data_IF_479266113960
#
_entry.id   IF_479266113960
#
_cell.length_a   1.000
_cell.length_b   1.000
_cell.length_c   1.000
_cell.angle_alpha   90.00
_cell.angle_beta   90.00
_cell.angle_gamma   90.00
#
_symmetry.space_group_name_H-M   'P 1'
#
loop_
_entity.id
_entity.type
_entity.pdbx_description
1 polymer ?
#
# COMPACT_ATOMS: atom_id res chain seq x y z
N UNK A 1 54.32 14.09 -33.42
CA UNK A 1 54.23 12.63 -32.69
C UNK A 1 53.47 13.00 -31.69
N UNK A 2 53.81 13.72 -30.63
CA UNK A 2 53.13 14.43 -29.53
C UNK A 2 51.16 14.49 -29.68
N UNK A 3 51.16 15.29 -30.80
CA UNK A 3 49.48 15.56 -30.78
C UNK A 3 48.45 14.57 -31.03
N UNK A 4 48.82 13.71 -31.91
CA UNK A 4 48.28 12.38 -31.99
C UNK A 4 48.19 12.07 -30.85
N UNK A 5 49.24 11.53 -30.08
CA UNK A 5 49.17 10.82 -28.68
C UNK A 5 47.92 11.38 -27.84
N UNK A 6 48.51 12.60 -27.59
CA UNK A 6 47.52 13.44 -26.84
C UNK A 6 45.46 13.44 -27.46
N UNK A 7 45.59 13.26 -28.59
CA UNK A 7 44.32 13.01 -28.96
C UNK A 7 44.05 11.35 -28.88
N UNK A 8 44.36 10.64 -29.43
CA UNK A 8 44.74 9.38 -28.48
C UNK A 8 44.40 8.89 -27.31
N UNK A 9 44.53 9.76 -26.12
CA UNK A 9 44.64 9.75 -24.81
C UNK A 9 43.04 10.07 -24.52
N UNK A 10 42.61 11.37 -25.41
CA UNK A 10 41.35 12.40 -25.22
C UNK A 10 40.92 11.26 -25.76
N UNK A 11 40.69 10.30 -26.81
CA UNK A 11 39.86 9.77 -27.42
C UNK A 11 39.29 8.73 -26.17
N UNK A 12 40.70 8.14 -25.57
CA UNK A 12 40.51 6.82 -24.30
C UNK A 12 39.95 7.42 -22.93
N UNK A 13 40.13 9.19 -23.10
CA UNK A 13 39.00 9.35 -21.78
C UNK A 13 37.92 9.60 -22.32
N UNK A 14 37.45 10.21 -23.40
CA UNK A 14 35.63 10.07 -23.88
C UNK A 14 35.73 8.98 -23.95
N UNK A 15 36.30 7.72 -23.94
CA UNK A 15 35.39 5.95 -23.73
C UNK A 15 34.93 5.70 -22.62
N UNK A 16 36.25 6.49 -21.23
CA UNK A 16 35.66 6.35 -20.10
C UNK A 16 35.04 7.02 -19.80
N UNK A 17 34.57 8.58 -19.79
CA UNK A 17 33.45 8.99 -19.92
C UNK A 17 32.04 8.49 -20.27
N UNK A 18 31.92 7.98 -21.16
CA UNK A 18 31.05 6.92 -21.66
C UNK A 18 30.28 5.96 -20.96
N UNK A 19 31.71 5.22 -20.13
CA UNK A 19 31.38 4.42 -18.99
C UNK A 19 30.61 5.23 -17.78
N UNK A 20 31.14 6.46 -17.71
CA UNK A 20 30.00 6.87 -16.17
C UNK A 20 29.06 7.26 -16.93
N UNK A 21 28.70 7.91 -17.62
CA UNK A 21 27.48 8.15 -18.38
C UNK A 21 26.33 7.29 -18.30
N UNK A 22 27.03 6.13 -18.72
CA UNK A 22 26.87 4.93 -19.18
C UNK A 22 25.81 4.11 -17.69
N UNK A 23 26.77 4.15 -16.79
CA UNK A 23 26.82 4.02 -15.78
C UNK A 23 25.54 5.06 -14.94
N UNK A 24 25.73 5.73 -14.62
CA UNK A 24 24.75 6.70 -14.21
C UNK A 24 23.24 6.54 -14.69
N UNK A 25 23.04 6.62 -16.03
CA UNK A 25 21.93 6.82 -16.36
C UNK A 25 21.41 5.18 -16.61
N UNK A 26 22.32 4.11 -16.47
CA UNK A 26 21.35 2.80 -16.58
C UNK A 26 21.05 2.09 -14.86
N UNK A 27 22.19 2.95 -14.00
CA UNK A 27 21.40 2.56 -12.54
C UNK A 27 20.15 3.56 -12.30
N UNK A 28 20.12 4.64 -12.69
CA UNK A 28 18.90 5.44 -12.31
C UNK A 28 17.60 4.62 -13.29
N UNK A 29 17.88 4.26 -14.18
CA UNK A 29 16.63 4.08 -15.07
C UNK A 29 16.25 2.56 -14.85
N UNK A 30 17.17 1.80 -14.15
CA UNK A 30 16.38 0.57 -14.34
C UNK A 30 15.94 0.23 -12.88
N UNK A 31 14.72 -0.94 -13.29
CA UNK A 31 14.18 -1.01 -11.82
C UNK A 31 14.88 -2.24 -11.17
N UNK A 32 14.78 -2.23 -9.80
CA UNK A 32 15.32 -3.16 -8.53
C UNK A 32 14.82 -4.66 -8.96
N UNK A 33 13.68 -4.83 -9.01
CA UNK A 33 12.85 -6.03 -9.40
C UNK A 33 13.46 -6.88 -10.71
N UNK A 34 13.98 -6.22 -11.92
CA UNK A 34 14.92 -6.88 -13.31
C UNK A 34 15.89 -7.58 -12.64
N UNK A 35 16.33 -6.53 -11.74
CA UNK A 35 17.90 -6.25 -11.44
C UNK A 35 18.04 -7.63 -10.33
N UNK A 36 16.99 -7.80 -9.22
CA UNK A 36 16.68 -8.96 -8.43
C UNK A 36 16.90 -9.92 -9.23
N UNK A 37 15.76 -10.32 -10.12
CA UNK A 37 15.86 -11.44 -10.94
C UNK A 37 16.80 -11.40 -11.96
N UNK A 38 17.29 -10.93 -12.17
CA UNK A 38 18.58 -11.07 -13.04
C UNK A 38 20.02 -11.59 -12.39
N UNK A 39 20.16 -11.60 -11.10
CA UNK A 39 20.71 -11.80 -9.99
C UNK A 39 20.70 -13.22 -9.59
N UNK A 40 19.07 -13.37 -9.37
CA UNK A 40 19.06 -15.29 -8.83
C UNK A 40 19.29 -15.80 -9.90
N UNK A 41 18.96 -15.15 -10.94
CA UNK A 41 19.29 -16.89 -12.31
C UNK A 41 20.98 -16.56 -12.72
N UNK A 42 21.60 -15.76 -11.99
CA UNK A 42 22.84 -16.45 -11.90
C UNK A 42 23.43 -15.18 -13.13
N UNK A 43 22.97 -14.17 -13.90
CA UNK A 43 23.38 -13.42 -14.87
C UNK A 43 24.71 -13.05 -14.82
N UNK A 44 25.74 -13.51 -15.71
CA UNK A 44 26.93 -12.53 -15.31
C UNK A 44 27.19 -10.45 -15.49
N UNK A 45 27.34 -9.98 -14.22
CA UNK A 45 27.56 -8.90 -13.85
C UNK A 45 26.11 -8.44 -12.81
N UNK A 46 25.48 -8.90 -13.06
CA UNK A 46 23.91 -9.01 -12.31
C UNK A 46 23.88 -8.62 -10.75
N UNK A 47 24.80 -9.31 -10.12
CA UNK A 47 25.31 -9.22 -8.58
C UNK A 47 25.83 -7.71 -8.12
N UNK A 48 27.19 -7.52 -9.45
CA UNK A 48 27.92 -6.35 -9.13
C UNK A 48 26.66 -5.18 -9.04
N UNK A 49 26.07 -5.20 -10.20
CA UNK A 49 24.74 -4.56 -10.73
C UNK A 49 23.67 -3.79 -9.82
N UNK A 50 23.58 -5.14 -8.58
CA UNK A 50 22.53 -4.86 -7.79
C UNK A 50 23.44 -4.31 -6.45
N UNK A 51 24.68 -4.55 -6.74
CA UNK A 51 25.19 -4.44 -5.18
C UNK A 51 25.41 -2.21 -5.51
N UNK A 52 25.82 -2.08 -6.66
CA UNK A 52 25.72 -1.15 -7.34
C UNK A 52 24.49 -0.07 -6.61
N UNK A 53 23.31 -0.52 -7.27
CA UNK A 53 21.94 0.12 -7.13
C UNK A 53 21.51 -0.11 -5.57
N UNK A 54 22.40 -1.10 -4.51
CA UNK A 54 21.65 -0.60 -3.16
C UNK A 54 22.65 0.42 -2.18
N UNK A 55 23.38 1.24 -3.21
CA UNK A 55 24.13 2.41 -3.05
C UNK A 55 24.35 3.36 -3.64
N UNK A 56 22.77 3.58 -4.37
CA UNK A 56 22.66 4.26 -5.69
C UNK A 56 23.51 5.75 -5.66
N UNK A 57 23.07 6.28 -4.77
CA UNK A 57 23.23 7.62 -4.46
C UNK A 57 25.32 8.02 -4.75
N UNK A 58 25.72 6.84 -3.42
CA UNK A 58 27.16 7.24 -3.68
C UNK A 58 27.95 6.47 -5.11
N UNK A 59 27.17 5.61 -5.67
CA UNK A 59 27.43 5.11 -7.07
C UNK A 59 27.16 6.08 -8.05
N UNK A 60 25.94 7.10 -7.81
CA UNK A 60 26.15 8.28 -8.85
C UNK A 60 27.14 9.85 -8.46
N UNK A 61 27.45 10.04 -7.17
CA UNK A 61 28.27 10.71 -6.88
C UNK A 61 29.95 10.52 -7.74
N UNK A 62 29.70 8.72 -7.60
CA UNK A 62 31.33 8.74 -8.25
C UNK A 62 31.35 8.78 -10.19
N UNK A 63 29.79 8.47 -10.17
CA UNK A 63 30.05 8.83 -11.90
C UNK A 63 30.03 9.62 -11.93
N UNK A 64 29.50 10.97 -11.25
CA UNK A 64 29.45 12.43 -11.32
C UNK A 64 31.11 13.18 -11.71
N UNK A 65 31.48 12.04 -10.46
CA UNK A 65 32.96 12.85 -10.12
C UNK A 65 33.91 12.72 -11.72
N UNK A 66 33.23 11.11 -11.75
CA UNK A 66 34.19 10.67 -13.11
C UNK A 66 34.20 11.28 -14.41
N UNK A 67 32.84 11.71 -14.99
CA UNK A 67 32.53 12.64 -15.67
C UNK A 67 33.13 14.38 -15.65
N UNK A 68 33.00 14.52 -15.03
CA UNK A 68 33.80 15.68 -14.64
C UNK A 68 35.04 15.73 -14.63
N UNK A 69 36.12 15.10 -14.05
CA UNK A 69 37.28 14.83 -14.33
C UNK A 69 37.61 14.32 -15.88
N UNK A 70 37.20 13.63 -16.49
CA UNK A 70 37.30 13.12 -17.73
C UNK A 70 37.15 13.88 -18.55
N UNK A 71 36.00 15.02 -18.50
CA UNK A 71 35.58 15.84 -19.51
C UNK A 71 36.68 17.01 -19.26
N UNK A 72 37.06 17.12 -18.19
CA UNK A 72 37.98 18.80 -18.03
C UNK A 72 39.39 18.28 -18.49
N UNK A 73 39.94 16.64 -18.34
CA UNK A 73 41.00 16.56 -18.62
C UNK A 73 41.02 16.46 -20.38
N UNK A 74 40.13 16.00 -20.93
CA UNK A 74 39.58 15.67 -22.31
C UNK A 74 39.79 17.68 -22.75
N UNK A 75 39.10 18.09 -22.34
CA UNK A 75 39.19 19.96 -22.63
C UNK A 75 40.57 20.20 -23.04
N UNK A 76 41.13 19.92 -21.49
CA UNK A 76 42.78 20.64 -21.48
C UNK A 76 43.58 19.74 -22.51
N UNK A 77 43.16 18.43 -23.25
CA UNK A 77 44.26 17.40 -23.85
C UNK A 77 43.61 18.00 -25.23
N UNK A 78 42.17 18.03 -25.49
CA UNK A 78 42.08 17.69 -26.98
C UNK A 78 41.92 19.25 -27.94
N UNK A 79 41.23 20.36 -26.93
CA UNK A 79 41.12 21.16 -27.47
C UNK A 79 42.46 22.46 -28.20
N UNK A 80 43.76 22.07 -27.18
CA UNK A 80 44.64 22.10 -27.91
C UNK A 80 45.69 21.95 -29.16
N UNK A 81 45.58 20.62 -28.78
CA UNK A 81 46.29 19.72 -29.65
C UNK A 81 45.47 19.43 -30.89
N UNK A 82 44.15 19.48 -31.18
CA UNK A 82 43.58 19.87 -32.18
C UNK A 82 43.71 21.62 -32.77
N UNK A 83 43.41 22.64 -32.28
CA UNK A 83 43.80 23.56 -32.62
C UNK A 83 45.01 24.04 -33.31
N UNK A 84 46.40 22.90 -32.79
CA UNK A 84 47.60 22.94 -33.42
C UNK A 84 47.46 22.07 -34.98
N UNK A 85 46.62 21.24 -34.66
CA UNK A 85 46.77 20.06 -35.77
C UNK A 85 45.52 20.49 -37.33
N UNK A 86 44.66 22.02 -36.30
CA UNK A 86 44.40 22.24 -37.54
C UNK A 86 45.16 23.76 -38.70
N UNK A 87 46.14 24.54 -37.83
CA UNK A 87 46.59 25.62 -38.27
C UNK A 87 47.13 25.16 -39.76
N UNK A 88 48.17 23.94 -39.70
CA UNK A 88 48.73 23.83 -41.17
C UNK A 88 47.06 23.91 -42.67
N UNK A 89 45.94 23.03 -42.74
CA UNK A 89 45.13 23.21 -43.18
C UNK A 89 44.48 24.30 -43.53
N UNK A 90 44.43 25.31 -42.17
CA UNK A 90 44.05 26.88 -42.45
C UNK A 90 44.82 27.93 -43.28
N UNK A 91 46.09 27.57 -42.48
CA UNK A 91 47.07 28.56 -43.35
C UNK A 91 47.29 28.18 -45.08
N UNK A 92 47.54 26.90 -45.29
CA UNK A 92 46.71 26.57 -47.02
C UNK A 92 45.92 26.78 -47.72
N UNK A 93 44.50 27.66 -47.02
CA UNK A 93 43.34 28.25 -47.54
C UNK A 93 43.51 29.65 -47.85
N UNK A 94 44.89 30.33 -47.29
CA UNK A 94 45.00 31.53 -47.46
C UNK A 94 44.85 32.69 -46.30
N UNK A 95 44.28 31.80 -45.22
CA UNK A 95 44.16 32.84 -44.22
C UNK A 95 45.14 33.90 -43.11
N UNK A 96 44.96 34.92 -43.17
CA UNK A 96 46.14 36.20 -42.63
C UNK A 96 46.18 35.32 -41.21
N UNK A 97 47.85 35.48 -40.92
CA UNK A 97 48.62 34.56 -40.09
C UNK A 97 48.18 35.30 -38.21
N UNK A 98 47.45 36.02 -38.75
CA UNK A 98 46.58 36.86 -37.28
C UNK A 98 45.14 36.01 -36.69
N UNK A 99 44.62 35.43 -37.78
CA UNK A 99 43.32 35.16 -38.07
C UNK A 99 43.17 33.60 -38.06
N UNK A 100 44.37 33.16 -38.56
CA UNK A 100 44.83 31.31 -38.04
C UNK A 100 44.60 30.74 -36.79
N UNK A 101 44.90 31.62 -36.12
CA UNK A 101 44.87 31.07 -34.75
C UNK A 101 43.95 31.35 -33.84
N UNK A 102 43.19 32.22 -33.94
CA UNK A 102 41.75 32.26 -33.25
C UNK A 102 41.19 31.16 -33.91
N UNK A 103 40.79 30.98 -35.37
CA UNK A 103 39.64 30.46 -36.22
C UNK A 103 40.14 28.75 -35.50
N UNK A 104 41.21 28.31 -35.56
CA UNK A 104 42.19 27.33 -35.21
C UNK A 104 41.44 26.83 -33.46
N UNK A 105 41.80 27.68 -32.82
CA UNK A 105 41.26 27.47 -31.72
C UNK A 105 39.69 27.36 -31.76
N UNK A 106 38.94 28.50 -32.14
CA UNK A 106 37.47 28.59 -32.17
C UNK A 106 36.74 26.78 -32.49
N UNK A 107 37.36 26.69 -33.55
CA UNK A 107 36.71 25.30 -34.65
C UNK A 107 37.15 24.26 -33.53
N UNK A 108 39.06 24.23 -33.19
CA UNK A 108 39.10 23.14 -32.49
C UNK A 108 38.28 22.86 -31.10
N UNK A 109 37.64 23.93 -29.94
CA UNK A 109 37.18 23.92 -29.21
C UNK A 109 35.75 23.10 -29.50
N UNK A 110 34.99 24.01 -30.66
CA UNK A 110 33.82 23.44 -31.12
C UNK A 110 33.44 21.62 -31.59
N UNK A 111 34.34 21.84 -32.08
CA UNK A 111 34.91 20.08 -32.67
C UNK A 111 34.88 19.23 -31.47
N UNK A 112 35.97 19.27 -30.42
CA UNK A 112 36.03 18.52 -29.18
C UNK A 112 34.99 18.81 -29.06
N UNK A 113 34.28 19.61 -28.43
CA UNK A 113 33.01 19.82 -27.43
C UNK A 113 32.34 18.77 -28.18
N UNK A 114 31.82 19.03 -29.47
CA UNK A 114 30.45 18.21 -30.92
C UNK A 114 30.84 16.29 -30.10
N UNK A 115 32.66 15.82 -30.12
CA UNK A 115 32.52 14.71 -30.59
C UNK A 115 33.08 14.12 -28.85
N UNK A 116 32.94 14.97 -27.84
CA UNK A 116 32.99 14.91 -26.23
C UNK A 116 31.11 14.86 -26.33
N UNK A 117 30.23 16.24 -26.58
CA UNK A 117 28.92 16.07 -26.14
C UNK A 117 28.21 14.95 -26.96
N UNK A 118 28.26 13.99 -28.61
CA UNK A 118 27.96 12.70 -28.79
C UNK A 118 28.75 11.66 -28.38
N UNK A 119 29.89 11.29 -28.33
CA UNK A 119 30.41 10.45 -28.06
C UNK A 119 30.32 9.93 -26.72
N UNK A 120 30.90 10.86 -25.79
CA UNK A 120 31.24 10.69 -24.14
C UNK A 120 30.37 10.70 -23.44
N UNK A 121 28.70 11.43 -24.29
CA UNK A 121 27.59 11.69 -23.25
C UNK A 121 25.89 11.34 -24.07
N UNK A 122 25.44 11.70 -24.67
CA UNK A 122 24.50 11.47 -25.54
C UNK A 122 24.68 10.16 -25.98
N UNK A 123 25.61 9.30 -27.12
CA UNK A 123 25.16 7.96 -27.51
C UNK A 123 25.07 7.06 -26.25
N UNK A 124 25.89 7.04 -25.53
CA UNK A 124 25.96 6.21 -24.01
C UNK A 124 24.63 6.38 -22.95
N UNK A 125 24.23 8.14 -23.08
CA UNK A 125 22.79 8.03 -22.33
C UNK A 125 22.07 7.34 -22.82
N UNK A 126 21.79 7.57 -24.24
CA UNK A 126 20.89 7.00 -25.19
C UNK A 126 20.55 5.67 -25.15
N UNK A 127 21.99 4.84 -25.29
CA UNK A 127 22.26 2.92 -25.14
C UNK A 127 21.60 2.62 -23.65
N UNK A 128 22.01 3.49 -22.24
CA UNK A 128 21.33 3.69 -20.65
C UNK A 128 20.23 3.31 -21.06
N UNK A 129 19.28 4.39 -21.58
CA UNK A 129 18.23 4.62 -21.64
C UNK A 129 16.98 3.04 -21.86
N UNK A 130 17.73 2.76 -23.43
CA UNK A 130 17.37 1.64 -24.07
C UNK A 130 17.35 0.70 -23.82
N UNK A 131 18.50 0.35 -22.95
CA UNK A 131 19.12 -0.74 -22.98
C UNK A 131 19.12 -1.23 -20.70
N UNK A 132 18.95 -0.10 -20.40
CA UNK A 132 19.78 -0.25 -18.83
C UNK A 132 19.92 -1.55 -18.23
N UNK A 133 19.43 -2.57 -18.14
CA UNK A 133 19.91 -4.08 -17.88
C UNK A 133 20.40 -4.37 -18.41
N UNK A 134 21.27 -4.81 -19.81
CA UNK A 134 22.45 -5.03 -20.48
C UNK A 134 23.36 -3.95 -19.92
N UNK A 135 23.20 -2.76 -20.33
CA UNK A 135 24.34 -1.96 -19.81
C UNK A 135 24.62 -2.27 -18.27
N UNK A 136 23.71 -1.69 -17.57
CA UNK A 136 24.21 -2.00 -15.93
C UNK A 136 25.23 -3.32 -15.58
N UNK A 137 24.80 -4.35 -16.30
CA UNK A 137 25.48 -5.59 -16.19
C UNK A 137 26.89 -5.14 -16.44
N UNK A 138 27.65 -5.03 -17.99
CA UNK A 138 28.84 -4.29 -18.40
C UNK A 138 29.37 -3.14 -16.94
N UNK A 139 28.85 -2.22 -17.13
CA UNK A 139 29.67 -0.92 -16.27
C UNK A 139 29.58 -1.05 -15.27
N UNK A 140 28.61 -1.68 -14.07
CA UNK A 140 28.57 -1.69 -13.04
C UNK A 140 30.19 -1.91 -12.19
N UNK A 141 30.85 -2.88 -12.71
CA UNK A 141 31.91 -3.48 -12.52
C UNK A 141 32.95 -2.42 -12.18
N UNK A 142 33.11 -1.73 -13.27
CA UNK A 142 34.53 -0.80 -13.63
C UNK A 142 33.88 0.14 -12.21
N UNK A 143 32.40 1.05 -12.79
CA UNK A 143 32.04 1.65 -11.93
C UNK A 143 32.08 1.68 -10.47
N UNK A 144 32.10 0.97 -10.02
CA UNK A 144 32.14 -0.14 -8.59
C UNK A 144 33.96 -0.09 -8.43
N UNK A 145 34.83 -0.40 -9.14
CA UNK A 145 35.87 -0.10 -8.71
C UNK A 145 36.73 1.08 -8.88
N UNK A 146 36.18 2.03 -9.56
CA UNK A 146 36.26 3.72 -9.72
C UNK A 146 35.96 4.35 -7.95
N UNK A 147 34.53 4.09 -7.94
CA UNK A 147 33.91 4.67 -6.80
C UNK A 147 34.64 4.00 -5.61
N UNK A 148 34.86 2.48 -4.92
CA UNK A 148 36.03 2.25 -4.72
C UNK A 148 37.38 2.85 -4.30
N UNK A 149 38.27 3.11 -5.40
CA UNK A 149 39.55 3.94 -5.28
C UNK A 149 39.15 5.52 -4.65
N UNK A 150 38.05 6.14 -4.93
CA UNK A 150 38.07 7.43 -4.67
C UNK A 150 36.83 7.46 -3.47
N UNK A 151 36.52 6.38 -3.49
CA UNK A 151 35.52 6.48 -1.43
C UNK A 151 36.18 7.32 -1.03
N UNK A 152 37.25 7.55 -0.34
CA UNK A 152 37.41 8.62 0.93
C UNK A 152 37.25 9.77 -0.01
N UNK A 153 37.22 10.63 -0.96
CA UNK A 153 36.94 11.68 -1.69
C UNK A 153 35.54 12.05 -1.72
N UNK A 154 34.75 11.15 -2.40
CA UNK A 154 33.54 10.97 -2.68
C UNK A 154 32.47 11.04 -1.00
N UNK A 155 33.13 10.61 0.16
CA UNK A 155 32.28 9.95 1.20
C UNK A 155 32.76 11.92 1.88
N UNK A 156 34.08 12.47 1.74
CA UNK A 156 34.12 14.02 2.19
C UNK A 156 33.36 14.84 1.40
N UNK A 157 32.99 14.71 -0.19
CA UNK A 157 32.19 15.47 -0.61
C UNK A 157 30.78 15.64 -0.06
N UNK A 158 29.45 14.22 -0.09
CA UNK A 158 28.11 13.75 -0.08
C UNK A 158 28.39 14.48 1.25
N UNK A 159 29.69 14.13 2.33
CA UNK A 159 29.32 14.60 3.71
C UNK A 159 29.05 16.32 3.69
N UNK A 160 29.86 17.35 3.06
CA UNK A 160 29.79 18.35 2.89
C UNK A 160 28.47 18.98 2.49
N UNK A 161 27.97 18.27 1.34
CA UNK A 161 26.95 18.64 0.71
C UNK A 161 25.51 18.52 1.68
N UNK A 162 26.01 17.21 2.20
CA UNK A 162 24.50 16.77 3.50
C UNK A 162 24.34 17.98 4.63
N UNK A 163 25.52 18.63 5.00
CA UNK A 163 25.84 19.55 5.50
C UNK A 163 25.15 20.72 5.46
N UNK A 164 25.35 21.03 4.20
CA UNK A 164 25.10 22.09 3.63
C UNK A 164 23.38 22.16 3.20
N UNK A 165 23.13 20.83 3.08
CA UNK A 165 21.79 20.79 2.36
C UNK A 165 20.92 20.97 4.17
N UNK A 166 21.53 20.37 5.28
CA UNK A 166 20.79 20.24 6.81
C UNK A 166 21.03 21.77 7.03
N UNK A 167 21.88 22.42 7.17
CA UNK A 167 21.86 24.15 7.06
C UNK A 167 21.16 25.10 6.40
N UNK A 168 20.41 24.44 5.22
CA UNK A 168 19.24 24.87 4.57
C UNK A 168 17.40 24.90 5.13
N UNK A 169 17.83 23.63 5.96
CA UNK A 169 16.54 23.44 6.50
C UNK A 169 15.85 22.09 5.85
N UNK A 170 16.46 21.70 5.15
CA UNK A 170 16.09 20.51 4.02
C UNK A 170 16.66 19.21 4.52
N UNK A 171 15.89 18.06 5.01
CA UNK A 171 16.51 16.79 4.93
C UNK A 171 16.85 15.93 3.82
N UNK A 172 18.33 15.45 4.12
CA UNK A 172 19.25 14.69 2.82
C UNK A 172 18.19 13.32 2.06
N UNK A 173 17.20 13.30 0.57
CA UNK A 173 16.65 12.38 0.57
C UNK A 173 17.73 11.32 0.52
N UNK A 174 17.70 10.13 0.93
CA UNK A 174 18.50 8.87 -0.03
C UNK A 174 17.40 8.35 -0.43
N UNK A 175 17.39 8.41 -2.08
CA UNK A 175 16.25 7.69 -3.15
C UNK A 175 16.41 5.70 -2.47
N UNK A 176 16.02 5.80 -1.36
CA UNK A 176 15.28 4.38 -0.95
C UNK A 176 14.01 4.17 -1.54
N UNK A 177 13.91 3.55 -2.64
CA UNK A 177 12.85 2.67 -2.61
C UNK A 177 11.71 2.42 -3.93
N UNK A 178 12.61 1.87 -5.11
CA UNK A 178 11.74 1.61 -6.26
C UNK A 178 10.84 -0.03 -5.76
N UNK A 179 9.82 0.20 -4.47
CA UNK A 179 9.12 -1.13 -4.48
C UNK A 179 7.85 -0.08 -3.87
N UNK A 180 7.38 -0.31 -5.22
CA UNK A 180 5.78 0.28 -4.63
C UNK A 180 5.50 0.34 -3.63
N UNK A 181 4.53 0.79 -2.54
CA UNK A 181 4.27 0.90 -1.45
C UNK A 181 2.83 -0.28 -1.45
N UNK A 182 2.18 -0.46 -0.42
CA UNK A 182 1.30 -1.42 -0.54
C UNK A 182 -0.03 -0.39 -0.76
N UNK A 183 0.23 1.42 -0.28
CA UNK A 183 -0.76 2.34 -0.99
C UNK A 183 -0.66 3.03 -2.05
N UNK A 184 0.48 2.67 -2.83
CA UNK A 184 0.79 2.71 -4.20
C UNK A 184 -0.04 1.74 -5.23
N UNK A 185 0.06 0.49 -4.03
CA UNK A 185 -0.49 -0.55 -4.99
C UNK A 185 -2.40 -0.42 -5.10
N UNK A 186 -2.51 -0.14 -4.14
CA UNK A 186 -4.19 0.25 -3.35
C UNK A 186 -4.39 1.15 -4.53
N UNK A 187 -3.85 2.94 -4.62
CA UNK A 187 -4.08 3.61 -5.67
C UNK A 187 -3.55 3.31 -7.12
N UNK A 188 -3.35 2.59 -7.06
CA UNK A 188 -3.28 1.87 -8.31
C UNK A 188 -4.45 0.75 -8.91
N UNK A 189 -5.00 -0.25 -7.86
CA UNK A 189 -6.22 -0.68 -8.63
C UNK A 189 -7.52 -0.02 -8.36
N UNK A 190 -7.64 1.22 -7.29
CA UNK A 190 -8.57 1.84 -7.42
C UNK A 190 -8.72 3.05 -8.49
N UNK A 191 -7.70 3.06 -9.30
CA UNK A 191 -7.94 3.68 -10.73
C UNK A 191 -8.17 3.10 -11.74
N UNK A 192 -7.72 1.90 -11.61
CA UNK A 192 -7.97 1.19 -13.09
C UNK A 192 -9.72 0.73 -12.75
N UNK A 193 -10.32 0.49 -11.64
CA UNK A 193 -11.72 0.33 -11.60
C UNK A 193 -12.21 1.42 -11.94
N UNK A 194 -12.03 2.85 -11.81
CA UNK A 194 -11.90 4.02 -12.52
C UNK A 194 -12.23 3.91 -13.22
N UNK A 195 -11.39 3.38 -14.41
CA UNK A 195 -11.36 3.59 -15.54
C UNK A 195 -12.24 2.54 -16.22
N UNK A 196 -12.49 1.54 -15.78
CA UNK A 196 -13.06 0.27 -16.19
C UNK A 196 -12.41 -0.86 -16.29
N UNK A 197 -11.04 -0.70 -16.50
CA UNK A 197 -9.90 -1.85 -16.99
C UNK A 197 -10.20 -2.64 -15.82
N UNK A 198 -10.73 -2.85 -14.25
CA UNK A 198 -10.95 -3.59 -13.34
C UNK A 198 -12.33 -3.65 -12.63
N UNK A 199 -13.15 -4.44 -12.49
CA UNK A 199 -14.51 -4.56 -12.06
C UNK A 199 -14.09 -4.02 -10.65
N UNK A 200 -15.48 -2.92 -9.95
CA UNK A 200 -15.26 -2.23 -8.51
C UNK A 200 -15.00 -3.48 -7.75
N UNK A 201 -15.89 -4.36 -7.47
CA UNK A 201 -15.56 -5.39 -6.28
C UNK A 201 -14.47 -6.25 -6.69
N UNK A 202 -14.06 -6.46 -7.44
CA UNK A 202 -12.24 -6.74 -7.68
C UNK A 202 -11.48 -6.38 -7.28
N UNK A 203 -11.15 -5.06 -7.61
CA UNK A 203 -10.33 -3.98 -6.82
C UNK A 203 -10.79 -3.90 -5.19
N UNK A 204 -11.74 -4.05 -4.91
CA UNK A 204 -12.42 -4.26 -3.20
C UNK A 204 -11.32 -5.03 -2.35
N UNK A 205 -11.78 -6.23 -3.50
CA UNK A 205 -11.25 -7.30 -3.14
C UNK A 205 -9.94 -7.75 -2.51
N UNK A 206 -9.25 -6.93 -4.41
CA UNK A 206 -7.64 -6.63 -4.13
C UNK A 206 -7.12 -5.84 -2.86
N UNK A 207 -7.77 -4.43 -2.31
CA UNK A 207 -7.66 -4.09 -1.54
C UNK A 207 -8.03 -4.22 -0.16
N UNK A 208 -8.93 -5.26 0.05
CA UNK A 208 -9.30 -6.01 1.61
C UNK A 208 -8.12 -6.89 1.80
N UNK A 209 -7.42 -7.62 0.38
CA UNK A 209 -6.79 -8.81 0.48
C UNK A 209 -5.32 -8.19 0.96
N UNK A 210 -4.53 -7.04 0.66
CA UNK A 210 -3.67 -5.96 0.81
C UNK A 210 -4.01 -5.63 2.40
N UNK A 211 -4.96 -5.28 3.11
CA UNK A 211 -5.01 -4.83 4.59
C UNK A 211 -4.98 -6.58 5.51
N UNK A 212 -5.39 -7.75 5.27
CA UNK A 212 -5.70 -8.99 5.83
C UNK A 212 -4.49 -9.31 6.37
N UNK A 213 -2.99 -8.37 5.37
CA UNK A 213 -1.75 -8.72 6.53
C UNK A 213 -1.46 -7.74 7.77
N UNK A 214 -2.31 -6.61 7.90
CA UNK A 214 -2.35 -5.71 9.23
C UNK A 214 -2.88 -6.21 10.13
N UNK A 215 -4.08 -7.15 10.01
CA UNK A 215 -4.78 -7.58 10.63
C UNK A 215 -4.28 -8.70 12.03
N UNK A 216 -4.90 -8.98 13.30
CA UNK A 216 -4.94 -9.45 13.78
C UNK A 216 -5.71 -10.93 14.39
N UNK A 217 -6.02 -11.49 15.78
CA UNK A 217 -6.73 -12.01 15.98
C UNK A 217 -7.92 -11.50 16.86
N UNK A 218 -7.63 -10.37 17.21
CA UNK A 218 -8.85 -9.46 17.70
C UNK A 218 -9.60 -8.60 16.83
N UNK A 219 -8.67 -8.56 15.42
CA UNK A 219 -10.39 -8.29 14.20
C UNK A 219 -11.11 -8.73 14.00
N UNK A 220 -10.30 -9.94 13.95
CA UNK A 220 -10.86 -10.96 12.98
C UNK A 220 -12.13 -11.78 14.12
N UNK A 221 -12.36 -11.98 15.35
CA UNK A 221 -12.85 -13.07 16.19
C UNK A 221 -14.21 -12.26 16.14
N UNK A 222 -14.94 -12.98 16.57
CA UNK A 222 -16.60 -12.90 17.01
C UNK A 222 -16.28 -12.33 19.03
N UNK A 223 -16.48 -11.70 19.34
CA UNK A 223 -16.43 -10.52 20.49
C UNK A 223 -17.15 -11.46 21.43
N UNK A 224 -16.57 -11.56 22.73
CA UNK A 224 -17.07 -12.79 23.76
C UNK A 224 -18.40 -12.60 23.94
N UNK A 225 -18.85 -11.51 24.14
CA UNK A 225 -20.05 -10.90 24.02
C UNK A 225 -21.18 -11.55 23.30
N UNK A 226 -20.98 -11.87 21.95
CA UNK A 226 -21.48 -12.28 21.01
C UNK A 226 -21.53 -14.17 20.49
N UNK A 227 -20.43 -14.48 21.45
CA UNK A 227 -20.11 -16.05 21.45
C UNK A 227 -21.29 -16.76 21.74
N UNK A 228 -21.87 -18.02 21.34
CA UNK A 228 -22.65 -18.84 21.58
C UNK A 228 -21.92 -20.24 22.24
N UNK A 229 -22.11 -20.34 23.06
CA UNK A 229 -21.11 -21.20 24.33
C UNK A 229 -22.68 -22.22 24.94
N UNK A 230 -22.35 -23.83 24.90
CA UNK A 230 -22.44 -24.69 25.85
C UNK A 230 -21.61 -25.04 26.83
N UNK A 231 -22.59 -24.82 28.05
CA UNK A 231 -21.91 -25.50 29.44
C UNK A 231 -21.84 -27.43 29.60
N UNK A 232 -20.78 -27.72 30.46
CA UNK A 232 -19.67 -28.58 30.81
C UNK A 232 -20.90 -29.77 30.84
N UNK A 233 -22.00 -29.73 31.16
CA UNK A 233 -23.20 -30.40 31.53
C UNK A 233 -23.69 -30.31 30.71
N UNK A 234 -24.06 -29.64 29.65
CA UNK A 234 -24.98 -29.64 28.44
C UNK A 234 -25.03 -31.10 27.77
N UNK A 235 -25.98 -31.37 26.92
CA UNK A 235 -25.49 -32.90 26.24
C UNK A 235 -25.51 -32.54 24.90
N UNK A 236 -25.59 -33.29 24.33
CA UNK A 236 -25.89 -33.32 22.61
C UNK A 236 -26.83 -32.79 21.83
N UNK A 237 -28.08 -33.26 22.76
CA UNK A 237 -29.28 -32.83 22.14
C UNK A 237 -29.43 -31.43 22.25
N UNK A 238 -29.07 -30.35 22.98
CA UNK A 238 -28.83 -28.88 23.41
C UNK A 238 -27.84 -28.46 22.15
N UNK A 239 -26.95 -29.13 21.84
CA UNK A 239 -25.73 -28.44 20.86
C UNK A 239 -26.61 -28.78 19.28
N UNK A 240 -27.07 -29.51 19.16
CA UNK A 240 -28.15 -29.93 18.23
C UNK A 240 -28.99 -28.45 17.79
N UNK A 241 -29.95 -28.40 19.21
CA UNK A 241 -30.96 -27.22 19.59
C UNK A 241 -30.46 -25.94 19.23
N UNK A 242 -28.98 -25.38 19.51
CA UNK A 242 -28.26 -24.22 19.55
C UNK A 242 -28.22 -24.31 18.27
N UNK A 243 -27.06 -25.18 17.64
CA UNK A 243 -27.23 -25.10 15.45
C UNK A 243 -28.68 -24.49 15.25
N UNK A 244 -29.90 -25.44 15.64
CA UNK A 244 -31.02 -25.12 14.79
C UNK A 244 -31.77 -23.51 15.37
N UNK A 245 -31.29 -23.06 16.66
CA UNK A 245 -31.69 -21.87 16.61
C UNK A 245 -30.49 -20.85 15.92
N UNK A 246 -29.27 -21.04 16.12
CA UNK A 246 -28.29 -20.25 15.49
C UNK A 246 -27.72 -20.11 14.06
N UNK A 247 -27.83 -21.28 13.35
CA UNK A 247 -27.43 -21.69 12.18
C UNK A 247 -25.60 -21.81 12.56
N UNK A 248 -25.05 -21.89 13.64
CA UNK A 248 -23.67 -22.56 13.94
C UNK A 248 -23.35 -23.96 13.69
N UNK A 249 -22.49 -23.82 13.54
CA UNK A 249 -21.62 -25.31 13.41
C UNK A 249 -20.63 -25.81 14.55
N UNK A 250 -20.04 -24.45 15.29
CA UNK A 250 -19.20 -25.21 16.23
C UNK A 250 -19.42 -24.16 17.08
N UNK A 251 -19.70 -24.63 18.49
CA UNK A 251 -19.56 -24.58 19.85
C UNK A 251 -18.31 -24.30 20.67
N UNK A 252 -18.02 -23.14 21.67
CA UNK A 252 -17.13 -23.91 22.50
C UNK A 252 -17.84 -24.40 23.78
N UNK A 253 -16.82 -25.52 24.82
CA UNK A 253 -17.86 -25.80 25.89
C UNK A 253 -16.61 -25.11 26.73
N UNK A 254 -17.40 -24.74 27.91
CA UNK A 254 -17.04 -23.64 29.34
C UNK A 254 -17.40 -24.66 30.28
N UNK A 255 -16.73 -24.05 31.44
CA UNK A 255 -17.06 -25.07 32.88
C UNK A 255 -18.05 -24.05 33.36
N UNK A 256 -17.83 -22.88 34.30
CA UNK A 256 -18.22 -21.53 35.33
C UNK A 256 -18.44 -20.47 34.40
N UNK A 257 -17.75 -19.94 33.92
CA UNK A 257 -17.11 -18.84 33.08
C UNK A 257 -16.78 -19.15 31.50
N UNK A 258 -17.18 -18.49 30.58
CA UNK A 258 -16.26 -18.25 29.30
C UNK A 258 -14.83 -18.21 29.66
N UNK A 259 -14.16 -17.78 30.54
CA UNK A 259 -12.95 -17.79 30.84
C UNK A 259 -12.67 -19.27 31.00
N UNK A 260 -13.01 -20.46 31.11
CA UNK A 260 -12.65 -21.44 31.22
C UNK A 260 -13.20 -22.44 30.22
N UNK A 261 -12.85 -22.28 28.79
CA UNK A 261 -13.13 -22.93 27.78
C UNK A 261 -12.38 -24.26 28.34
N UNK A 262 -13.08 -25.46 28.08
CA UNK A 262 -12.22 -26.51 28.24
C UNK A 262 -12.44 -27.81 26.92
N UNK A 263 -13.34 -26.92 25.94
CA UNK A 263 -13.45 -27.78 24.53
C UNK A 263 -14.00 -26.86 23.04
N UNK A 264 -14.17 -27.64 22.00
CA UNK A 264 -14.68 -27.46 21.55
C UNK A 264 -15.89 -28.47 20.90
N UNK A 265 -17.30 -28.29 20.57
CA UNK A 265 -18.20 -29.32 19.44
C UNK A 265 -18.21 -28.98 18.44
N UNK A 266 -18.46 -29.50 17.73
CA UNK A 266 -18.82 -29.38 16.03
C UNK A 266 -20.13 -30.22 15.69
N UNK A 267 -20.94 -29.80 15.10
CA UNK A 267 -22.27 -30.75 14.73
C UNK A 267 -22.08 -32.05 13.89
N UNK A 268 -21.08 -31.18 13.24
CA UNK A 268 -20.69 -33.07 12.72
C UNK A 268 -21.19 -34.31 13.93
N UNK A 269 -19.93 -34.07 14.72
CA UNK A 269 -19.81 -35.07 15.60
C UNK A 269 -21.38 -35.56 16.40
N UNK A 270 -22.09 -34.50 16.77
CA UNK A 270 -23.33 -34.29 17.59
C UNK A 270 -24.38 -35.54 16.53
N UNK A 271 -24.21 -34.70 15.01
CA UNK A 271 -25.04 -35.73 14.44
C UNK A 271 -24.44 -36.90 13.84
N UNK A 272 -23.37 -37.18 14.35
CA UNK A 272 -22.76 -38.97 14.07
C UNK A 272 -23.78 -39.55 15.25
N UNK A 273 -24.29 -39.29 16.26
CA UNK A 273 -24.71 -39.99 17.20
C UNK A 273 -26.52 -40.55 16.72
N UNK A 274 -26.76 -41.02 17.27
CA UNK A 274 -28.21 -41.68 16.85
C UNK A 274 -29.03 -40.85 17.96
N UNK A 275 -30.05 -40.56 17.00
CA UNK A 275 -31.10 -39.52 17.77
C UNK A 275 -31.34 -39.72 19.70
N UNK A 276 -31.50 -41.20 19.58
CA UNK A 276 -32.13 -41.55 20.65
C UNK A 276 -31.29 -41.01 22.09
N UNK A 277 -29.65 -41.08 21.23
CA UNK A 277 -28.38 -41.16 22.84
C UNK A 277 -28.24 -39.56 22.66
N UNK A 278 -28.61 -38.79 21.85
CA UNK A 278 -28.18 -37.23 21.93
C UNK A 278 -28.45 -36.68 23.13
N UNK A 279 -29.83 -37.12 23.73
CA UNK A 279 -30.09 -36.55 24.98
C UNK A 279 -29.29 -37.34 26.27
N UNK A 280 -28.41 -38.33 26.41
CA UNK A 280 -27.71 -38.73 27.17
C UNK A 280 -26.33 -38.55 26.74
N UNK A 281 -25.94 -38.07 26.13
CA UNK A 281 -24.55 -37.57 26.12
C UNK A 281 -24.08 -36.28 25.62
N UNK A 282 -22.95 -36.35 26.77
CA UNK A 282 -23.12 -34.89 27.11
C UNK A 282 -21.86 -34.33 25.86
N UNK A 283 -21.74 -32.94 25.97
CA UNK A 283 -20.67 -32.57 24.82
C UNK A 283 -19.64 -32.74 25.38
N UNK A 284 -19.17 -32.93 26.77
CA UNK A 284 -17.48 -33.09 27.31
C UNK A 284 -17.03 -34.69 26.21
N UNK A 285 -18.07 -35.52 26.31
CA UNK A 285 -17.70 -36.43 25.47
C UNK A 285 -17.44 -36.46 23.95
N UNK A 286 -17.98 -35.30 22.95
CA UNK A 286 -17.73 -35.22 22.17
C UNK A 286 -16.55 -33.70 22.08
N UNK A 287 -15.94 -33.41 23.12
CA UNK A 287 -15.52 -31.71 23.15
C UNK A 287 -13.81 -32.25 22.43
N UNK A 288 -13.43 -31.46 21.53
CA UNK A 288 -12.15 -31.64 21.25
C UNK A 288 -11.49 -30.52 21.94
N UNK A 289 -9.49 -30.56 22.32
CA UNK A 289 -8.98 -29.64 23.00
C UNK A 289 -9.48 -28.49 22.16
N UNK A 290 -9.37 -27.30 22.47
CA UNK A 290 -9.54 -25.80 21.80
C UNK A 290 -8.27 -25.43 21.61
N UNK A 291 -8.25 -24.23 20.48
CA UNK A 291 -7.03 -23.79 19.91
C UNK A 291 -6.93 -22.81 20.67
N UNK A 292 -6.25 -22.95 21.51
CA UNK A 292 -5.75 -21.17 21.88
C UNK A 292 -4.69 -20.43 21.53
N UNK A 293 -5.28 -19.24 21.24
CA UNK A 293 -4.18 -18.38 20.70
C UNK A 293 -4.46 -16.78 20.71
N UNK A 294 -3.44 -15.82 21.61
CA UNK A 294 -3.30 -14.71 21.77
C UNK A 294 -4.20 -13.61 20.62
N UNK A 295 -4.88 -12.61 21.19
CA UNK A 295 -5.62 -11.81 20.62
C UNK A 295 -4.37 -10.85 19.34
N UNK A 296 -3.26 -10.38 20.10
CA UNK A 296 -2.60 -10.20 19.04
C UNK A 296 -1.55 -11.05 18.04
N UNK A 297 -2.07 -11.90 17.86
CA UNK A 297 -1.94 -13.22 16.42
C UNK A 297 -2.14 -12.62 15.60
N UNK A 298 -1.19 -12.43 14.63
CA UNK A 298 -1.91 -12.04 13.34
C UNK A 298 -2.11 -12.58 12.47
N UNK A 299 -3.23 -12.65 11.60
CA UNK A 299 -4.09 -13.47 10.61
C UNK A 299 -3.37 -14.43 9.70
N UNK A 300 -2.57 -14.02 9.11
CA UNK A 300 -1.67 -14.63 8.35
C UNK A 300 -1.14 -16.31 9.48
N UNK A 301 -0.89 -16.06 10.26
CA UNK A 301 -0.60 -17.46 11.25
C UNK A 301 -2.03 -17.95 11.74
N UNK A 302 -2.75 -17.04 12.43
CA UNK A 302 -3.86 -17.72 12.57
C UNK A 302 -4.54 -18.72 11.68
N UNK A 303 -4.82 -18.19 10.08
CA UNK A 303 -5.12 -19.06 9.14
C UNK A 303 -4.52 -20.52 9.11
N UNK A 304 -3.02 -20.46 9.04
CA UNK A 304 -2.37 -21.25 9.23
C UNK A 304 -2.49 -22.45 10.20
N UNK A 305 -2.78 -22.34 11.19
CA UNK A 305 -3.07 -22.65 12.76
C UNK A 305 -3.82 -23.27 12.43
N UNK A 306 -5.41 -22.50 11.91
CA UNK A 306 -6.70 -23.08 12.27
C UNK A 306 -6.78 -23.99 11.11
N UNK A 307 -6.15 -23.96 10.18
CA UNK A 307 -5.94 -24.96 8.69
C UNK A 307 -6.00 -26.01 9.06
N UNK A 308 -4.14 -25.97 9.72
CA UNK A 308 -4.05 -26.99 10.17
C UNK A 308 -4.59 -28.43 11.27
N UNK A 309 -5.06 -27.32 11.68
CA UNK A 309 -6.12 -28.50 13.12
C UNK A 309 -7.67 -28.54 13.01
N UNK A 310 -8.45 -28.00 11.67
CA UNK A 310 -9.70 -27.74 11.44
C UNK A 310 -10.37 -27.30 12.38
N UNK A 311 -9.65 -26.99 13.45
CA UNK A 311 -10.95 -26.16 14.30
C UNK A 311 -11.15 -24.76 15.02
N UNK A 312 -12.42 -24.59 15.34
CA UNK A 312 -12.54 -23.33 16.07
C UNK A 312 -10.93 -23.15 17.27
N UNK A 313 -10.50 -21.35 16.89
CA UNK A 313 -9.58 -20.75 17.67
C UNK A 313 -10.88 -20.09 19.12
N UNK A 314 -10.02 -20.20 20.45
CA UNK A 314 -10.53 -19.47 21.53
C UNK A 314 -9.43 -18.61 21.71
N UNK A 315 -10.05 -17.26 21.50
CA UNK A 315 -8.75 -15.86 21.44
C UNK A 315 -8.83 -15.68 23.04
N UNK A 316 -7.82 -14.93 23.09
CA UNK A 316 -7.26 -14.94 24.89
C UNK A 316 -6.72 -13.40 24.72
N UNK A 317 -6.79 -12.85 25.85
CA UNK A 317 -6.66 -11.14 25.89
C UNK A 317 -5.18 -11.42 26.29
N UNK A 318 -4.77 -10.47 26.93
CA UNK A 318 -3.63 -10.25 27.76
C UNK A 318 -3.44 -10.46 29.40
N UNK A 319 -4.69 -10.80 30.07
CA UNK A 319 -5.04 -11.20 31.11
C UNK A 319 -5.21 -12.12 31.33
N UNK A 320 -5.22 -13.37 30.42
CA UNK A 320 -5.76 -14.53 30.43
C UNK A 320 -7.22 -15.06 30.22
N UNK A 321 -7.73 -13.88 30.24
CA UNK A 321 -9.67 -14.20 30.08
C UNK A 321 -10.06 -14.51 28.50
N UNK A 322 -10.90 -14.92 28.25
CA UNK A 322 -11.29 -15.04 26.81
C UNK A 322 -11.85 -14.16 26.32
N UNK A 323 -11.19 -13.18 24.91
CA UNK A 323 -11.49 -12.31 24.64
C UNK A 323 -12.35 -12.55 23.36
N UNK A 324 -12.99 -14.15 22.78
CA UNK A 324 -13.46 -13.96 21.81
C UNK A 324 -12.91 -15.24 21.13
N UNK A 325 -14.05 -16.03 19.74
CA UNK A 325 -13.43 -17.04 19.03
C UNK A 325 -13.41 -17.02 17.34
N UNK A 326 -12.51 -17.13 17.01
CA UNK A 326 -12.43 -17.04 15.52
C UNK A 326 -12.00 -18.52 14.14
N UNK A 327 -12.38 -18.56 14.34
CA UNK A 327 -12.74 -19.46 12.36
C UNK A 327 -11.86 -18.99 11.02
N UNK A 328 -11.92 -19.74 10.06
CA UNK A 328 -11.38 -19.41 8.97
C UNK A 328 -12.55 -18.55 8.06
N UNK A 329 -14.03 -19.07 8.53
CA UNK A 329 -15.07 -18.51 7.99
C UNK A 329 -14.97 -16.22 8.09
N UNK A 330 -14.41 -16.46 9.44
CA UNK A 330 -14.08 -14.97 9.51
C UNK A 330 -13.17 -14.56 8.89
N UNK A 331 -11.75 -14.50 9.05
CA UNK A 331 -10.86 -14.78 8.26
C UNK A 331 -11.40 -14.27 6.63
N UNK A 332 -12.48 -15.33 5.95
CA UNK A 332 -12.42 -15.17 4.83
C UNK A 332 -13.22 -14.01 4.50
N UNK A 333 -14.39 -13.59 5.47
CA UNK A 333 -14.93 -13.11 5.29
C UNK A 333 -14.31 -11.36 5.51
N UNK A 334 -13.73 -11.02 6.41
CA UNK A 334 -12.58 -9.65 6.12
C UNK A 334 -12.34 -9.42 4.70
N UNK A 335 -11.50 -10.92 3.84
CA UNK A 335 -11.43 -10.56 2.20
C UNK A 335 -12.64 -10.41 1.18
N UNK A 336 -13.35 -11.20 1.84
CA UNK A 336 -14.50 -11.39 1.00
C UNK A 336 -15.95 -10.53 0.91
N UNK A 337 -16.30 -9.63 2.40
CA UNK A 337 -17.20 -8.87 3.00
C UNK A 337 -18.54 -10.13 2.80
N UNK A 338 -19.50 -9.69 3.32
CA UNK A 338 -20.87 -9.90 2.97
C UNK A 338 -20.89 -10.29 1.51
N UNK A 339 -21.20 -11.45 0.88
CA UNK A 339 -21.41 -11.98 -0.01
C UNK A 339 -23.01 -11.14 -0.47
N UNK A 340 -23.28 -10.23 -1.25
CA UNK A 340 -24.13 -9.41 -1.68
C UNK A 340 -24.60 -10.28 -2.98
N UNK A 341 -25.23 -10.83 -2.90
CA UNK A 341 -25.62 -11.72 -4.16
C UNK A 341 -26.77 -10.84 -4.84
N UNK A 342 -26.52 -10.39 -5.90
CA UNK A 342 -27.25 -10.32 -6.65
C UNK A 342 -28.70 -10.45 -6.85
N UNK A 343 -29.31 -11.58 -6.54
CA UNK A 343 -30.58 -12.01 -6.37
C UNK A 343 -30.70 -12.43 -4.74
N UNK A 344 -30.77 -11.72 -4.11
CA UNK A 344 -31.42 -11.78 -2.39
C UNK A 344 -32.08 -10.43 -2.43
N UNK A 345 -33.58 -10.84 -2.60
CA UNK A 345 -34.39 -9.87 -2.30
C UNK A 345 -35.14 -9.76 -0.65
N UNK A 346 -34.52 -10.17 0.41
CA UNK A 346 -34.96 -10.72 1.54
C UNK A 346 -33.99 -10.03 2.35
N UNK A 347 -32.96 -9.58 2.29
CA UNK A 347 -32.66 -8.31 3.12
C UNK A 347 -33.03 -7.21 3.22
N UNK A 348 -33.63 -6.35 4.51
CA UNK A 348 -34.00 -4.95 4.04
C UNK A 348 -32.64 -4.10 4.06
N UNK A 349 -32.42 -2.95 3.02
CA UNK A 349 -31.19 -2.08 2.72
C UNK A 349 -30.95 -1.66 4.04
N UNK A 350 -29.71 -1.20 4.37
CA UNK A 350 -29.15 -0.44 5.36
C UNK A 350 -29.78 0.70 5.03
N UNK A 351 -29.75 1.53 3.73
CA UNK A 351 -30.43 2.46 3.70
C UNK A 351 -31.61 2.68 2.73
N UNK A 352 -32.44 3.23 3.11
CA UNK A 352 -33.81 2.78 2.11
C UNK A 352 -34.82 3.89 2.08
N UNK A 353 -35.35 4.27 1.01
CA UNK A 353 -36.55 5.21 0.98
C UNK A 353 -37.89 4.86 1.65
N UNK A 354 -38.36 5.40 2.82
CA UNK A 354 -39.25 5.44 3.45
C UNK A 354 -40.06 6.01 2.63
N UNK A 355 -41.82 5.74 3.49
CA UNK A 355 -42.92 6.33 2.64
C UNK A 355 -43.24 7.50 3.54
N UNK A 356 -43.07 8.47 2.81
CA UNK A 356 -43.30 10.37 3.18
C UNK A 356 -44.47 10.29 4.32
N UNK A 357 -44.12 11.29 5.18
CA UNK A 357 -44.72 11.96 6.70
C UNK A 357 -46.30 12.68 5.61
N UNK A 358 -46.33 12.90 4.77
CA UNK A 358 -47.38 13.46 4.16
C UNK A 358 -46.68 15.26 4.13
N UNK A 359 -46.01 15.64 4.45
CA UNK A 359 -45.43 16.89 4.47
C UNK A 359 -44.36 17.10 3.67
N UNK A 360 -44.55 16.35 2.31
CA UNK A 360 -43.30 16.66 1.40
C UNK A 360 -41.77 16.69 1.50
N UNK A 361 -41.56 15.95 3.06
CA UNK A 361 -40.45 15.66 2.75
C UNK A 361 -39.69 14.27 2.71
N UNK A 362 -38.60 14.08 2.24
CA UNK A 362 -37.85 12.99 1.97
C UNK A 362 -37.53 12.50 3.38
N UNK A 363 -37.93 11.00 3.53
CA UNK A 363 -37.74 10.01 4.27
C UNK A 363 -37.37 9.25 4.47
N UNK A 364 -36.25 8.46 5.08
CA UNK A 364 -35.41 7.58 4.67
C UNK A 364 -35.10 6.15 6.09
N UNK A 365 -35.06 5.01 6.29
CA UNK A 365 -35.10 4.24 7.06
C UNK A 365 -33.68 3.71 7.28
N UNK A 366 -33.18 3.80 8.48
CA UNK A 366 -31.77 3.05 8.25
C UNK A 366 -31.67 2.10 9.07
N UNK A 367 -30.25 1.24 9.22
CA UNK A 367 -29.95 0.45 10.18
C UNK A 367 -29.24 1.68 11.21
N UNK A 368 -29.57 1.35 12.48
CA UNK A 368 -28.22 2.45 13.45
C UNK A 368 -26.74 1.60 13.37
N UNK A 369 -26.38 1.15 12.91
CA UNK A 369 -24.71 0.40 12.27
C UNK A 369 -24.28 1.36 10.94
N UNK A 370 -25.25 1.89 10.52
CA UNK A 370 -24.97 2.76 9.16
C UNK A 370 -23.39 3.53 9.31
N UNK A 371 -22.67 3.49 8.75
CA UNK A 371 -21.53 3.96 8.59
C UNK A 371 -22.08 6.05 8.09
N UNK A 372 -21.35 6.62 9.08
CA UNK A 372 -21.95 8.67 8.65
C UNK A 372 -21.44 8.38 7.61
N UNK A 373 -20.70 8.50 6.20
CA UNK A 373 -19.94 8.58 5.40
C UNK A 373 -21.18 8.28 4.54
N UNK A 374 -21.78 6.99 4.82
CA UNK A 374 -22.56 6.49 3.82
C UNK A 374 -24.26 7.63 3.58
N UNK A 375 -24.37 8.09 4.88
CA UNK A 375 -25.27 9.34 4.59
C UNK A 375 -25.24 10.60 3.59
N UNK A 376 -24.13 11.03 3.32
CA UNK A 376 -23.57 11.52 2.49
C UNK A 376 -23.94 11.51 1.25
N UNK A 377 -24.70 10.09 0.72
CA UNK A 377 -25.42 9.71 -0.08
C UNK A 377 -27.14 10.19 -0.49
N UNK A 378 -27.68 10.78 0.77
CA UNK A 378 -28.46 11.12 0.41
C UNK A 378 -28.37 13.12 1.59
N UNK A 379 -27.35 13.31 1.24
CA UNK A 379 -27.18 14.91 1.42
C UNK A 379 -27.11 15.22 2.91
N UNK A 380 -27.29 14.64 4.01
CA UNK A 380 -26.72 14.35 5.16
C UNK A 380 -25.27 14.49 5.83
N UNK A 381 -24.42 15.63 6.25
CA UNK A 381 -23.62 15.33 6.32
C UNK A 381 -23.43 15.26 7.95
N UNK A 382 -22.72 14.46 8.56
CA UNK A 382 -22.44 14.28 9.88
C UNK A 382 -21.41 15.46 10.51
N UNK A 383 -22.01 16.00 11.77
CA UNK A 383 -21.06 16.72 12.31
C UNK A 383 -19.67 15.65 12.96
N UNK A 384 -18.91 16.33 12.97
CA UNK A 384 -17.45 15.52 13.81
C UNK A 384 -17.56 15.16 15.21
N UNK A 385 -17.53 14.23 15.51
CA UNK A 385 -17.54 13.66 17.27
C UNK A 385 -16.91 12.48 16.90
N UNK A 386 -17.10 11.90 18.60
CA UNK A 386 -16.42 10.64 18.67
C UNK A 386 -17.59 9.09 18.65
N UNK A 387 -17.80 9.54 17.12
CA UNK A 387 -18.80 8.64 16.98
C UNK A 387 -18.09 8.04 15.56
N UNK A 388 -18.54 6.78 14.57
CA UNK A 388 -18.32 6.84 13.42
C UNK A 388 -19.72 5.96 12.33
N UNK A 389 -20.93 5.60 13.25
CA UNK A 389 -22.20 5.19 12.78
C UNK A 389 -23.20 6.09 13.33
N UNK A 390 -24.05 6.02 12.84
CA UNK A 390 -25.49 6.70 12.95
C UNK A 390 -26.21 6.28 14.66
N UNK A 391 -25.77 4.87 15.39
CA UNK A 391 -26.65 4.80 16.51
C UNK A 391 -25.90 5.60 17.58
N UNK A 392 -24.35 5.94 17.20
CA UNK A 392 -23.14 6.51 18.28
C UNK A 392 -23.51 7.63 18.20
N UNK A 393 -23.91 8.92 16.57
CA UNK A 393 -24.11 10.10 16.41
C UNK A 393 -25.29 10.08 17.98
N UNK A 394 -26.76 9.19 17.75
CA UNK A 394 -27.91 9.61 18.16
C UNK A 394 -27.19 9.20 19.70
N UNK A 395 -26.91 8.15 20.20
CA UNK A 395 -26.20 8.01 21.72
C UNK A 395 -25.23 9.21 22.32
N UNK A 396 -24.93 9.86 21.45
CA UNK A 396 -23.64 10.72 21.65
C UNK A 396 -24.37 12.15 21.93
N UNK A 397 -25.66 12.52 21.18
CA UNK A 397 -26.31 13.59 21.08
C UNK A 397 -27.61 13.30 22.36
N UNK A 398 -28.01 12.08 22.64
CA UNK A 398 -29.14 11.80 23.90
C UNK A 398 -28.09 12.12 24.96
N UNK A 399 -27.12 11.46 25.12
CA UNK A 399 -26.21 11.61 26.35
C UNK A 399 -26.81 10.56 27.12
N UNK A 400 -27.20 9.64 26.91
CA UNK A 400 -28.14 8.49 27.21
C UNK A 400 -28.19 7.21 26.05
N UNK A 401 -28.13 5.79 26.77
CA UNK A 401 -28.85 4.81 26.14
C UNK A 401 -30.35 5.24 25.06
N UNK A 402 -30.65 5.79 23.83
CA UNK A 402 -31.57 5.47 23.10
C UNK A 402 -32.73 4.30 23.93
N UNK A 403 -34.19 5.14 23.51
CA UNK A 403 -35.29 4.60 23.60
C UNK A 403 -35.90 4.75 22.48
N UNK A 404 -37.13 3.81 21.96
CA UNK A 404 -37.74 4.03 20.90
C UNK A 404 -39.08 4.88 20.88
N UNK A 405 -38.83 5.96 20.15
CA UNK A 405 -39.28 7.08 20.05
C UNK A 405 -38.79 8.29 20.57
N UNK A 406 -37.47 8.30 20.76
CA UNK A 406 -36.55 9.11 20.44
C UNK A 406 -37.01 10.19 19.30
N UNK A 407 -36.46 11.28 19.53
CA UNK A 407 -35.82 12.44 18.30
C UNK A 407 -34.98 12.85 18.28
N UNK A 408 -34.00 13.31 17.27
CA UNK A 408 -32.77 13.62 17.39
C UNK A 408 -33.02 14.81 16.42
N UNK A 409 -32.38 16.08 16.53
CA UNK A 409 -32.51 17.18 15.07
C UNK A 409 -31.30 17.41 15.10
N UNK A 410 -30.61 16.98 14.14
CA UNK A 410 -28.90 17.70 13.76
C UNK A 410 -28.90 17.91 12.68
N UNK A 411 -28.79 19.30 12.53
CA UNK A 411 -28.11 20.49 10.79
C UNK A 411 -29.70 20.33 10.15
N UNK A 412 -30.59 20.36 10.99
CA UNK A 412 -32.23 20.34 10.40
C UNK A 412 -32.49 19.22 9.56
N UNK A 413 -31.84 18.06 10.08
CA UNK A 413 -32.30 16.52 9.73
C UNK A 413 -32.95 16.23 10.82
N UNK A 414 -33.79 15.44 10.85
CA UNK A 414 -34.91 14.75 11.77
C UNK A 414 -34.08 13.45 12.15
N UNK A 415 -34.50 12.69 12.86
CA UNK A 415 -33.89 11.25 13.22
C UNK A 415 -34.66 10.50 14.28
N UNK A 416 -35.83 9.63 14.29
CA UNK A 416 -36.82 8.96 14.64
C UNK A 416 -36.14 7.49 15.57
N UNK A 417 -36.36 7.24 16.73
CA UNK A 417 -35.65 6.28 16.74
C UNK A 417 -36.96 5.06 16.42
N UNK A 418 -36.84 3.87 15.67
CA UNK A 418 -37.89 3.17 15.24
C UNK A 418 -37.85 1.93 16.32
N UNK A 419 -36.63 0.89 16.50
CA UNK A 419 -36.07 -0.32 17.19
C UNK A 419 -34.94 0.10 17.70
N UNK A 420 -35.03 -0.64 18.84
CA UNK A 420 -33.81 -0.65 20.00
C UNK A 420 -33.16 -1.96 20.01
N UNK A 421 -31.79 -1.81 19.97
CA UNK A 421 -31.55 -3.69 19.84
C UNK A 421 -30.32 -3.68 20.57
N UNK A 422 -30.27 -4.36 21.41
CA UNK A 422 -28.82 -4.72 22.80
C UNK A 422 -27.95 -3.15 23.09
N UNK A 423 -29.48 -2.15 23.39
CA UNK A 423 -28.47 -0.68 23.75
C UNK A 423 -28.07 0.22 23.18
N UNK A 424 -28.53 -0.12 22.05
CA UNK A 424 -28.29 0.83 20.72
C UNK A 424 -29.44 1.04 19.62
N UNK A 425 -29.75 2.43 19.09
CA UNK A 425 -30.54 2.25 18.03
C UNK A 425 -30.33 1.01 16.93
N UNK A 426 -31.94 0.84 16.83
CA UNK A 426 -31.11 -0.51 15.29
C UNK A 426 -31.63 0.02 14.70
N UNK A 427 -33.02 0.28 14.51
CA UNK A 427 -33.84 0.89 13.56
C UNK A 427 -33.96 2.66 13.18
N UNK A 428 -33.38 3.61 12.93
CA UNK A 428 -33.14 4.91 12.84
C UNK A 428 -34.44 5.51 11.65
N UNK A 429 -35.58 6.26 11.46
CA UNK A 429 -36.12 6.94 10.15
C UNK A 429 -35.33 8.22 10.51
N UNK A 430 -34.93 8.57 9.26
CA UNK A 430 -34.32 9.63 8.83
C UNK A 430 -34.87 10.93 7.87
N UNK A 431 -35.26 11.77 8.08
CA UNK A 431 -36.18 13.31 7.36
C UNK A 431 -35.33 14.11 7.29
N UNK A 432 -35.67 14.29 5.88
CA UNK A 432 -34.88 15.64 5.26
C UNK A 432 -35.35 17.06 6.02
N UNK A 433 -34.61 17.94 5.76
CA UNK A 433 -34.88 19.50 6.01
C UNK A 433 -35.80 20.13 5.00
N UNK A 434 -36.93 20.46 5.76
CA UNK A 434 -38.20 21.51 4.82
C UNK A 434 -37.19 21.96 3.86
N UNK A 435 -37.64 21.29 2.67
CA UNK A 435 -37.27 22.49 1.46
C UNK A 435 -37.60 24.05 1.54
N UNK A 436 -36.57 24.79 1.79
CA UNK A 436 -36.57 26.31 1.96
C UNK A 436 -37.79 26.57 0.89
N UNK A 437 -38.49 27.37 1.40
CA UNK A 437 -38.84 28.29 0.80
C UNK A 437 -38.57 29.17 0.02
N UNK A 438 -38.26 29.10 -0.94
CA UNK A 438 -37.92 30.68 -1.77
C UNK A 438 -38.77 31.38 -1.85
N UNK A 439 -37.88 32.68 -0.75
CA UNK A 439 -38.44 33.87 -0.57
C UNK A 439 -38.41 34.47 -2.49
N UNK A 440 -39.64 34.51 -3.28
CA UNK A 440 -39.69 35.16 -4.54
C UNK A 440 -39.55 36.61 -3.89
N UNK A 441 -38.22 37.30 -4.01
CA UNK A 441 -37.90 38.72 -3.82
C UNK A 441 -39.52 39.48 -5.03
N UNK A 442 -40.31 39.70 -4.40
CA UNK A 442 -41.11 40.35 -5.36
C UNK A 442 -40.49 41.77 -5.50
N UNK A 443 -40.13 41.92 -7.23
CA UNK A 443 -39.55 43.04 -7.39
C UNK A 443 -40.28 44.15 -7.87
N UNK A 444 -40.68 45.02 -6.76
CA UNK A 444 -41.39 46.11 -6.75
C UNK A 444 -40.63 47.52 -7.32
N UNK A 445 -40.73 47.96 -8.61
CA UNK A 445 -40.77 48.97 -9.50
C UNK A 445 -40.39 49.19 -10.76
#
# INVERSE_FOLDING_TARGET
>A
MSEVALLLLALALTLACAVFVAAEFSLTTIERGELERAAQAGERGAESALKAAKRLTFQLSGAQLGITVTSLVIGMLAEPSLAVLLRGPLEAMGLPGGAVSTVATVVGVAASTVVLMVIGELVPKNWAISSPLAVAKVVSTPQRAFTAAFAPLIRHLNNTANRAVRRLGLEPAEELASARTPQELIALAQHSAREGAIEPDSAELFVRTLHLAELSAENVMTPRVDVRALEAHATAADAANLTLATGLSRFPVYRDSLDEVIGTVHIRDVLALDESERARTPVTALATEPLLVPDSLPVDRLLAQLRKRRTMAVVIDEYGGTAGVATVEDIVEEVVGEVRDEHDPHERPDLAPAEPLGDGRDVWEAEGSIRLDQLDRIGFRAPDGPYETLAGLLANQLARIPVRADRVEVDDWRFDVLDIEHHRADRVRITAPAPALALVEEDAR
#
